data_IF_536552981724
#
_entry.id   IF_536552981724
#
_cell.length_a   1.000
_cell.length_b   1.000
_cell.length_c   1.000
_cell.angle_alpha   90.00
_cell.angle_beta   90.00
_cell.angle_gamma   90.00
#
_symmetry.space_group_name_H-M   'P 1'
#
loop_
_entity.id
_entity.type
_entity.pdbx_description
1 polymer ?
#
# COMPACT_ATOMS: atom_id res chain seq x y z
N UNK A 1 16.01 -47.65 -31.67
CA UNK A 1 15.17 -48.01 -31.93
C UNK A 1 13.87 -48.04 -32.23
N UNK A 2 13.10 -47.08 -32.83
CA UNK A 2 12.19 -47.23 -33.99
C UNK A 2 10.53 -47.44 -33.33
N UNK A 3 10.38 -46.23 -33.77
CA UNK A 3 8.97 -46.10 -34.61
C UNK A 3 7.91 -47.26 -34.45
N UNK A 4 6.53 -46.80 -33.78
CA UNK A 4 5.36 -47.00 -35.13
C UNK A 4 4.24 -45.82 -34.98
N UNK A 5 3.67 -45.06 -36.06
CA UNK A 5 2.31 -44.54 -36.45
C UNK A 5 1.30 -45.53 -36.14
N UNK A 6 0.04 -45.05 -35.63
CA UNK A 6 -1.01 -45.32 -36.64
C UNK A 6 -2.06 -44.58 -36.62
N UNK A 7 -2.21 -44.11 -38.11
CA UNK A 7 -3.69 -43.11 -38.51
C UNK A 7 -4.95 -43.79 -38.04
N UNK A 8 -5.76 -43.23 -37.91
CA UNK A 8 -7.07 -43.66 -37.81
C UNK A 8 -8.33 -42.65 -38.38
N UNK A 9 -7.95 -42.40 -39.64
CA UNK A 9 -9.28 -41.68 -40.07
C UNK A 9 -10.52 -41.93 -40.39
N UNK A 10 -12.19 -41.36 -39.88
CA UNK A 10 -13.29 -41.68 -40.06
C UNK A 10 -14.20 -40.28 -40.52
N UNK A 11 -13.90 -40.58 -42.14
CA UNK A 11 -15.16 -39.31 -42.48
C UNK A 11 -16.63 -40.03 -42.69
N UNK A 12 -17.56 -39.39 -42.33
CA UNK A 12 -18.99 -39.57 -42.72
C UNK A 12 -19.52 -38.44 -42.96
N UNK A 13 -20.32 -37.76 -43.94
CA UNK A 13 -21.15 -36.70 -44.71
C UNK A 13 -22.52 -37.25 -44.43
N UNK A 14 -23.42 -36.43 -44.63
CA UNK A 14 -24.93 -36.36 -44.19
C UNK A 14 -25.34 -34.79 -44.67
N UNK A 15 -25.35 -34.70 -45.83
CA UNK A 15 -26.60 -33.69 -46.25
C UNK A 15 -28.00 -33.56 -46.06
N UNK A 16 -28.80 -33.06 -45.32
CA UNK A 16 -29.38 -31.56 -46.71
C UNK A 16 -30.32 -30.88 -46.05
N UNK A 17 -30.65 -29.44 -46.60
CA UNK A 17 -31.39 -28.75 -46.92
C UNK A 17 -32.40 -28.30 -46.01
N UNK A 18 -32.76 -26.78 -45.99
CA UNK A 18 -33.82 -25.83 -45.37
C UNK A 18 -33.94 -24.46 -45.97
N UNK A 19 -34.18 -24.20 -46.86
CA UNK A 19 -34.18 -22.56 -47.30
C UNK A 19 -35.48 -21.89 -46.71
N UNK A 20 -35.09 -20.55 -46.50
CA UNK A 20 -36.31 -19.68 -46.65
C UNK A 20 -36.35 -18.66 -45.16
N UNK A 21 -35.86 -17.38 -45.70
CA UNK A 21 -37.15 -16.78 -44.39
C UNK A 21 -36.15 -15.04 -44.85
N UNK A 22 -36.23 -14.57 -45.34
CA UNK A 22 -35.81 -12.58 -45.89
C UNK A 22 -35.78 -12.16 -44.31
N UNK A 23 -35.17 -11.24 -44.12
CA UNK A 23 -35.29 -9.71 -43.54
C UNK A 23 -34.55 -9.10 -43.00
N UNK A 24 -33.68 -8.08 -43.46
CA UNK A 24 -33.78 -7.04 -42.18
C UNK A 24 -32.76 -6.81 -41.46
N UNK A 25 -31.59 -6.28 -41.20
CA UNK A 25 -31.08 -5.25 -40.10
C UNK A 25 -29.76 -5.89 -39.24
N UNK A 26 -28.62 -5.26 -39.78
CA UNK A 26 -27.68 -5.12 -38.86
C UNK A 26 -27.53 -4.45 -38.04
N UNK A 27 -27.43 -5.09 -36.66
CA UNK A 27 -27.68 -3.97 -35.20
C UNK A 27 -26.38 -4.79 -35.16
N UNK A 28 -25.37 -4.13 -35.30
CA UNK A 28 -23.73 -3.97 -34.34
C UNK A 28 -24.52 -3.73 -32.88
N UNK A 29 -24.16 -5.17 -32.12
CA UNK A 29 -24.68 -5.33 -30.62
C UNK A 29 -23.52 -4.39 -29.67
N UNK A 30 -23.17 -2.97 -29.87
CA UNK A 30 -22.38 -2.14 -28.58
C UNK A 30 -22.89 -3.48 -27.38
N UNK A 31 -21.82 -4.00 -26.74
CA UNK A 31 -21.95 -4.60 -25.88
C UNK A 31 -21.42 -3.02 -24.47
N UNK A 32 -22.30 -2.00 -24.45
CA UNK A 32 -22.41 -0.89 -23.29
C UNK A 32 -23.27 -2.10 -22.18
N UNK A 33 -22.16 -1.82 -21.46
CA UNK A 33 -22.31 -2.50 -20.29
C UNK A 33 -23.88 -1.69 -19.31
N UNK A 34 -24.71 -2.58 -19.39
CA UNK A 34 -26.12 -2.56 -18.90
C UNK A 34 -25.89 -2.91 -17.64
N UNK A 35 -26.21 -1.95 -17.06
CA UNK A 35 -26.76 -1.63 -15.48
C UNK A 35 -27.80 -2.34 -15.27
N UNK A 36 -27.64 -3.79 -14.48
CA UNK A 36 -28.44 -4.42 -13.74
C UNK A 36 -29.21 -3.85 -12.79
N UNK A 37 -30.38 -3.63 -13.17
CA UNK A 37 -31.64 -3.01 -12.10
C UNK A 37 -31.56 -4.04 -11.01
N UNK A 38 -31.11 -2.94 -9.69
CA UNK A 38 -31.47 -3.14 -8.39
C UNK A 38 -30.33 -4.57 -7.65
N UNK A 39 -28.86 -4.45 -7.95
CA UNK A 39 -28.03 -4.73 -7.37
C UNK A 39 -26.77 -3.86 -6.98
N UNK A 40 -26.27 -4.18 -5.87
CA UNK A 40 -25.10 -2.93 -5.39
C UNK A 40 -24.20 -3.48 -6.81
N UNK A 41 -23.41 -2.17 -6.82
CA UNK A 41 -22.54 -2.74 -7.90
C UNK A 41 -20.98 -3.41 -6.89
N UNK A 42 -20.74 -4.22 -7.87
CA UNK A 42 -19.28 -4.84 -7.45
C UNK A 42 -18.00 -4.38 -7.46
N UNK A 43 -17.35 -3.77 -6.40
CA UNK A 43 -15.92 -3.21 -6.34
C UNK A 43 -14.67 -3.95 -5.58
N UNK A 44 -13.62 -4.00 -6.69
CA UNK A 44 -12.71 -5.21 -5.97
C UNK A 44 -11.58 -4.43 -6.18
N UNK A 45 -11.02 -4.45 -4.21
CA UNK A 45 -10.36 -4.73 -3.43
C UNK A 45 -9.14 -4.78 -3.44
N UNK A 46 -7.66 -5.20 -4.26
CA UNK A 46 -6.62 -5.76 -3.58
C UNK A 46 -6.18 -5.40 -2.73
N UNK A 47 -5.34 -6.13 -2.05
CA UNK A 47 -4.80 -5.60 -1.06
C UNK A 47 -3.38 -6.62 -0.76
N UNK A 48 -2.55 -5.87 -0.09
CA UNK A 48 -1.19 -7.05 -0.07
C UNK A 48 -1.51 -8.11 1.46
N UNK A 49 -0.82 -9.00 1.54
CA UNK A 49 -1.28 -10.55 2.23
C UNK A 49 -0.30 -10.73 3.32
N UNK A 50 0.60 -10.17 3.88
CA UNK A 50 1.39 -10.11 4.88
C UNK A 50 1.89 -8.77 5.45
N UNK A 51 1.35 -7.43 5.21
CA UNK A 51 1.72 -6.62 5.45
C UNK A 51 0.53 -6.16 7.03
N UNK A 52 1.08 -6.35 8.01
CA UNK A 52 0.86 -6.82 9.44
C UNK A 52 1.22 -5.45 10.03
N UNK A 53 0.15 -4.58 10.63
CA UNK A 53 -1.34 -5.23 11.00
C UNK A 53 -1.96 -4.34 10.32
N UNK A 54 -1.17 -3.62 8.66
CA UNK A 54 -2.52 -2.74 8.04
C UNK A 54 -3.23 -4.10 7.02
N UNK A 55 -2.59 -4.20 6.10
CA UNK A 55 -3.58 -5.32 5.76
C UNK A 55 -2.81 -6.59 4.87
N UNK A 56 -3.34 -7.63 5.53
CA UNK A 56 -3.03 -9.30 5.31
C UNK A 56 -3.92 -10.45 5.00
N UNK A 57 -3.78 -11.85 5.19
CA UNK A 57 -4.38 -13.12 5.03
C UNK A 57 -4.16 -13.28 6.51
N UNK A 58 -5.20 -13.52 7.46
CA UNK A 58 -5.13 -14.22 8.47
C UNK A 58 -5.14 -15.60 8.92
N UNK A 59 -5.00 -16.56 9.64
CA UNK A 59 -4.77 -17.88 9.83
C UNK A 59 -5.91 -18.56 9.51
N UNK A 60 -6.83 -17.92 8.94
CA UNK A 60 -8.36 -18.51 8.13
C UNK A 60 -8.49 -18.80 7.07
N UNK A 61 -7.16 -17.88 6.70
CA UNK A 61 -7.03 -17.28 5.03
C UNK A 61 -8.42 -16.25 4.54
N UNK A 62 -8.52 -15.14 5.73
CA UNK A 62 -9.57 -14.16 5.13
C UNK A 62 -8.87 -12.77 5.34
N UNK A 63 -9.11 -11.75 4.48
CA UNK A 63 -9.14 -10.73 4.50
C UNK A 63 -8.58 -9.83 5.76
N UNK A 64 -7.94 -9.65 6.63
CA UNK A 64 -7.78 -8.62 7.70
C UNK A 64 -6.80 -7.46 7.70
N UNK A 65 -6.92 -6.75 8.88
CA UNK A 65 -5.81 -5.76 9.16
C UNK A 65 -6.78 -4.41 9.07
N UNK A 66 -5.87 -3.32 9.49
CA UNK A 66 -6.71 -2.37 9.93
C UNK A 66 -7.07 -1.52 8.30
N UNK A 67 -6.58 -1.51 7.50
CA UNK A 67 -6.96 -0.58 6.08
C UNK A 67 -8.19 -1.72 5.67
N UNK A 68 -8.05 -3.21 5.83
CA UNK A 68 -9.30 -4.05 5.59
C UNK A 68 -10.69 -3.65 6.14
N UNK A 69 -10.22 -3.83 7.55
CA UNK A 69 -10.96 -3.23 8.30
C UNK A 69 -12.36 -1.82 8.55
N UNK A 70 -10.95 -0.48 7.98
CA UNK A 70 -11.71 0.95 7.67
C UNK A 70 -12.73 0.57 6.59
N UNK A 71 -12.13 -0.34 5.50
CA UNK A 71 -12.81 -0.40 4.04
C UNK A 71 -13.96 -1.10 4.72
N UNK A 72 -14.20 -2.35 5.12
CA UNK A 72 -15.22 -2.86 5.75
C UNK A 72 -16.47 -1.78 6.35
N UNK A 73 -16.29 -0.97 7.20
CA UNK A 73 -16.64 0.01 8.12
C UNK A 73 -17.22 1.21 6.61
N UNK A 74 -16.38 1.54 5.91
CA UNK A 74 -16.99 2.05 4.84
C UNK A 74 -18.04 1.59 3.70
N UNK A 75 -17.68 0.24 3.32
CA UNK A 75 -18.88 -0.27 2.78
C UNK A 75 -20.35 -0.30 3.61
N UNK A 76 -20.29 -0.31 5.09
CA UNK A 76 -21.71 -0.12 5.78
C UNK A 76 -22.42 1.51 4.98
N UNK A 77 -21.53 2.38 5.26
CA UNK A 77 -21.89 3.76 4.91
C UNK A 77 -22.08 4.21 3.38
N UNK A 78 -22.03 2.86 1.93
CA UNK A 78 -21.96 2.84 0.74
C UNK A 78 -23.04 1.45 0.35
N UNK A 79 -24.47 1.36 0.33
CA UNK A 79 -24.73 0.34 0.69
C UNK A 79 -24.98 -0.09 -0.87
N UNK A 80 -24.63 1.35 -1.84
CA UNK A 80 -24.61 1.30 -3.39
C UNK A 80 -23.64 0.25 -3.83
N UNK A 81 -22.51 -0.32 -3.06
CA UNK A 81 -21.37 -1.19 -3.64
C UNK A 81 -21.40 -2.24 -2.35
N UNK A 82 -20.63 -3.34 -3.35
CA UNK A 82 -20.39 -4.68 -2.78
C UNK A 82 -18.67 -4.75 -3.19
N UNK A 83 -18.07 -4.65 -1.59
CA UNK A 83 -16.40 -4.69 -1.82
C UNK A 83 -16.54 -5.99 -1.64
N UNK A 84 -15.44 -6.31 -2.56
CA UNK A 84 -14.94 -7.84 -2.87
C UNK A 84 -12.92 -7.48 -2.45
N UNK A 85 -13.01 -8.39 -1.49
CA UNK A 85 -11.36 -8.21 -1.16
C UNK A 85 -10.57 -9.33 -2.03
N UNK A 86 -9.76 -8.34 -2.26
CA UNK A 86 -8.86 -10.06 -3.19
C UNK A 86 -7.13 -10.10 -2.93
N UNK A 87 -6.49 -10.30 -1.76
CA UNK A 87 -5.06 -10.59 -1.45
C UNK A 87 -4.50 -11.20 -2.93
N UNK A 88 -3.47 -10.08 -2.92
CA UNK A 88 -2.35 -10.39 -3.82
C UNK A 88 -0.72 -9.48 -3.28
N UNK A 89 -0.13 -9.70 -4.21
CA UNK A 89 1.31 -9.15 -4.10
C UNK A 89 1.66 -8.34 -3.98
N UNK A 90 2.47 -7.45 -3.84
CA UNK A 90 2.72 -5.71 -3.76
C UNK A 90 3.17 -5.01 -4.91
N UNK A 91 3.33 -5.94 -5.95
CA UNK A 91 3.74 -4.99 -7.42
C UNK A 91 2.24 -5.71 -8.24
N UNK A 92 1.45 -6.87 -8.09
CA UNK A 92 0.28 -7.07 -8.98
C UNK A 92 -0.94 -6.57 -8.18
N UNK A 93 -0.76 -5.74 -7.03
CA UNK A 93 -1.56 -4.60 -6.80
C UNK A 93 -1.82 -3.62 -7.39
N UNK A 94 -0.77 -2.72 -7.57
CA UNK A 94 -0.45 -1.27 -8.33
C UNK A 94 -0.74 -1.65 -9.63
N UNK A 95 0.51 -3.00 -10.33
CA UNK A 95 -0.60 -3.05 -12.10
C UNK A 95 -1.60 -3.13 -12.26
N UNK A 96 -2.47 -4.04 -11.15
CA UNK A 96 -3.67 -4.78 -11.19
C UNK A 96 -4.56 -3.35 -11.04
N UNK A 97 -4.52 -2.30 -10.16
CA UNK A 97 -5.39 -1.11 -9.85
C UNK A 97 -4.98 -0.14 -10.97
N UNK A 98 -3.97 -0.24 -11.88
CA UNK A 98 -3.76 0.50 -12.55
C UNK A 98 -4.49 0.15 -14.48
N UNK A 99 -3.84 -0.87 -14.22
CA UNK A 99 -4.91 -1.82 -15.42
C UNK A 99 -6.59 -1.64 -15.25
N UNK A 100 -7.24 -1.46 -14.14
CA UNK A 100 -8.52 -1.51 -13.69
C UNK A 100 -8.91 -2.98 -13.52
N UNK A 101 -8.09 -4.21 -13.36
CA UNK A 101 -8.44 -5.44 -12.73
C UNK A 101 -8.90 -5.16 -11.42
N UNK A 102 -8.73 -4.33 -10.67
CA UNK A 102 -8.87 -4.02 -9.29
C UNK A 102 -9.96 -2.06 -9.37
N UNK A 103 -10.52 -2.06 -8.66
CA UNK A 103 -11.38 -0.44 -8.61
C UNK A 103 -10.07 -0.09 -7.67
N UNK A 104 -9.73 -0.45 -6.99
CA UNK A 104 -8.81 0.34 -6.00
C UNK A 104 -8.31 -0.58 -5.46
N UNK A 105 -6.92 0.13 -4.33
CA UNK A 105 -5.93 -1.08 -3.66
C UNK A 105 -5.47 -0.02 -2.43
N UNK A 106 -5.00 -1.21 -1.65
CA UNK A 106 -4.98 -0.80 -0.13
C UNK A 106 -3.54 -1.42 0.45
N UNK A 107 -2.60 -0.98 0.32
CA UNK A 107 -0.95 -1.41 1.03
C UNK A 107 -0.13 -0.27 1.59
N UNK A 108 -0.99 0.79 2.79
CA UNK A 108 -0.12 1.57 3.43
C UNK A 108 0.16 2.35 2.47
N UNK A 109 -0.40 2.91 1.79
CA UNK A 109 0.33 3.77 0.21
C UNK A 109 0.68 5.20 0.51
N UNK A 110 1.55 5.66 0.63
CA UNK A 110 1.95 7.35 0.62
C UNK A 110 2.15 7.89 -0.55
N UNK A 111 1.14 9.18 -0.57
CA UNK A 111 1.03 9.61 -1.78
C UNK A 111 2.36 10.31 -2.06
N UNK A 112 2.59 10.34 -3.39
CA UNK A 112 3.77 10.37 -4.24
C UNK A 112 3.31 11.08 -5.39
N UNK A 113 4.09 11.77 -6.60
CA UNK A 113 3.76 12.99 -7.36
C UNK A 113 3.99 11.75 -8.40
N UNK A 114 4.75 10.80 -8.50
CA UNK A 114 4.44 9.90 -9.53
C UNK A 114 3.62 8.86 -9.27
N UNK A 115 3.09 8.58 -8.44
CA UNK A 115 1.77 7.86 -7.95
C UNK A 115 0.80 8.36 -8.83
N UNK A 116 0.43 9.96 -7.94
CA UNK A 116 -1.02 10.87 -8.67
C UNK A 116 -0.93 10.55 -10.07
N UNK A 117 -0.15 10.78 -10.98
CA UNK A 117 0.32 10.45 -12.36
C UNK A 117 -0.75 9.01 -12.75
N UNK A 118 -0.86 8.05 -12.03
CA UNK A 118 -1.70 6.69 -11.95
C UNK A 118 -2.53 6.21 -11.86
N UNK A 119 -2.94 6.86 -10.50
CA UNK A 119 -3.82 6.23 -9.86
C UNK A 119 -4.38 7.96 -9.14
N UNK A 120 -5.79 7.67 -8.75
CA UNK A 120 -6.72 8.81 -8.01
C UNK A 120 -6.16 8.43 -6.44
N UNK A 121 -5.84 9.65 -6.06
CA UNK A 121 -5.62 9.37 -4.29
C UNK A 121 -6.98 9.81 -3.92
N UNK A 122 -7.68 9.61 -2.85
CA UNK A 122 -8.85 10.72 -2.13
C UNK A 122 -8.03 11.61 -1.60
N UNK A 123 -8.99 12.47 -1.03
CA UNK A 123 -8.75 13.40 0.13
C UNK A 123 -8.03 13.23 1.40
N UNK A 124 -9.11 12.09 2.03
CA UNK A 124 -8.97 11.68 2.97
C UNK A 124 -8.03 10.18 3.41
N UNK A 125 -6.88 10.38 4.15
CA UNK A 125 -5.92 8.88 4.57
C UNK A 125 -7.09 8.32 5.14
N UNK A 126 -6.83 7.02 4.66
CA UNK A 126 -7.11 5.50 5.36
C UNK A 126 -6.78 5.57 6.83
N UNK A 127 -5.46 6.16 6.75
CA UNK A 127 -4.40 5.77 8.26
C UNK A 127 -3.17 6.38 8.33
N UNK A 128 -2.26 6.01 8.84
CA UNK A 128 -0.66 6.39 9.27
C UNK A 128 0.40 5.99 9.28
N UNK A 129 1.65 5.91 8.72
CA UNK A 129 2.45 5.21 8.97
C UNK A 129 3.48 5.74 10.04
N UNK A 130 4.19 5.43 11.04
CA UNK A 130 5.50 6.27 12.13
C UNK A 130 6.26 5.91 11.32
N UNK A 131 7.26 7.14 10.71
CA UNK A 131 8.56 6.78 9.95
C UNK A 131 9.81 7.18 11.10
N UNK A 132 10.79 6.60 11.27
CA UNK A 132 12.27 7.22 11.85
C UNK A 132 13.07 6.90 11.77
N UNK A 133 13.94 6.89 12.49
CA UNK A 133 15.65 5.90 12.16
C UNK A 133 15.90 4.73 13.36
N UNK A 134 16.07 3.81 12.22
CA UNK A 134 16.99 2.64 12.99
C UNK A 134 18.19 3.00 13.39
N UNK A 135 18.81 2.88 14.39
CA UNK A 135 20.50 2.84 14.63
C UNK A 135 21.13 2.02 15.85
N UNK A 136 22.53 1.93 15.94
CA UNK A 136 22.64 1.30 16.89
C UNK A 136 22.47 1.79 18.15
N UNK A 137 22.31 1.24 19.30
CA UNK A 137 21.94 1.50 20.61
C UNK A 137 23.24 2.71 21.33
N UNK A 138 24.51 2.12 21.02
CA UNK A 138 25.57 3.08 21.30
C UNK A 138 25.68 4.21 20.81
N UNK A 139 25.35 4.83 19.90
CA UNK A 139 24.61 5.81 19.66
C UNK A 139 23.72 6.71 20.15
N UNK A 140 23.00 6.26 21.09
CA UNK A 140 21.64 7.07 21.70
C UNK A 140 21.82 8.06 22.27
N UNK A 141 23.44 8.71 22.75
CA UNK A 141 23.54 10.03 22.83
C UNK A 141 23.61 10.98 22.02
N UNK A 142 23.90 10.73 20.48
CA UNK A 142 24.10 11.08 19.83
C UNK A 142 22.73 11.50 18.53
N UNK A 143 22.29 10.41 18.54
CA UNK A 143 20.57 9.89 17.90
C UNK A 143 19.65 10.25 18.51
N UNK A 144 18.87 11.40 19.13
CA UNK A 144 18.05 11.47 19.61
C UNK A 144 16.70 11.79 18.96
N UNK A 145 16.86 12.66 17.81
CA UNK A 145 16.09 12.98 16.77
C UNK A 145 16.46 12.82 15.37
N UNK A 146 15.75 12.95 14.56
CA UNK A 146 16.05 13.18 12.98
C UNK A 146 17.23 14.35 12.86
N UNK A 147 17.09 15.75 13.39
CA UNK A 147 17.64 16.95 13.89
C UNK A 147 19.52 16.57 14.23
N UNK A 148 19.48 15.88 15.32
CA UNK A 148 20.50 15.27 15.87
C UNK A 148 21.32 14.66 14.87
N UNK A 149 21.08 13.74 14.34
CA UNK A 149 21.18 12.41 13.36
C UNK A 149 22.04 13.85 12.16
N UNK A 150 21.34 14.63 11.51
CA UNK A 150 21.99 15.19 10.52
C UNK A 150 23.17 16.11 10.97
N UNK A 151 23.08 16.87 12.54
CA UNK A 151 23.92 17.24 13.15
C UNK A 151 25.26 16.46 13.47
N UNK A 152 24.86 15.27 13.31
CA UNK A 152 26.18 14.35 13.56
C UNK A 152 26.92 13.70 12.50
N UNK A 153 26.20 14.69 11.31
CA UNK A 153 26.64 14.22 10.04
C UNK A 153 26.43 13.00 9.61
N UNK A 154 26.07 11.95 10.06
CA UNK A 154 25.73 10.05 10.03
C UNK A 154 25.44 9.97 8.62
N UNK A 155 25.75 8.82 8.93
CA UNK A 155 26.11 8.17 7.16
C UNK A 155 24.35 7.08 7.45
N UNK A 156 23.65 7.80 6.67
CA UNK A 156 21.92 7.21 6.41
C UNK A 156 22.59 6.23 5.06
N UNK A 157 21.57 4.71 5.73
CA UNK A 157 21.69 3.71 4.54
C UNK A 157 20.80 4.64 2.98
N UNK A 158 21.86 4.03 1.75
CA UNK A 158 21.26 4.42 1.01
C UNK A 158 20.11 4.27 0.52
N UNK A 159 19.02 4.83 0.10
CA UNK A 159 17.43 5.17 -0.37
C UNK A 159 17.34 4.54 -1.57
N UNK A 160 16.67 3.62 -2.41
CA UNK A 160 16.44 4.21 -4.08
C UNK A 160 15.14 5.13 -4.03
N UNK A 161 15.90 5.86 -5.31
CA UNK A 161 14.82 7.22 -5.04
C UNK A 161 13.39 7.19 -5.54
N UNK A 162 13.06 6.33 -5.90
CA UNK A 162 11.18 5.38 -6.16
C UNK A 162 10.84 5.14 -4.64
N UNK A 163 11.66 5.39 -3.61
CA UNK A 163 10.79 5.14 -2.17
C UNK A 163 10.48 6.19 -1.55
N UNK A 164 9.41 6.48 -1.74
CA UNK A 164 9.18 7.55 -0.81
C UNK A 164 9.30 7.79 0.46
N UNK A 165 10.33 7.16 1.44
CA UNK A 165 11.45 7.45 2.40
C UNK A 165 12.43 8.20 1.42
N UNK A 166 12.88 8.42 0.87
CA UNK A 166 13.78 8.99 -0.22
C UNK A 166 13.30 10.39 0.07
N UNK A 167 12.07 10.62 -0.82
CA UNK A 167 11.11 12.44 -0.61
C UNK A 167 11.44 12.40 0.68
N UNK A 168 10.85 11.73 1.77
CA UNK A 168 11.13 12.52 3.19
C UNK A 168 11.89 12.91 3.61
N UNK A 169 13.60 12.34 3.39
CA UNK A 169 14.69 12.89 3.22
C UNK A 169 14.97 14.22 2.64
N UNK A 170 14.47 14.58 1.04
CA UNK A 170 15.14 15.40 0.44
C UNK A 170 13.69 16.57 1.07
N UNK A 171 12.23 16.17 1.58
CA UNK A 171 12.06 17.27 2.31
C UNK A 171 12.45 17.75 3.27
N UNK A 172 13.20 16.99 4.12
CA UNK A 172 13.87 17.48 5.32
C UNK A 172 14.97 18.50 5.24
N UNK A 173 15.86 17.89 3.88
CA UNK A 173 16.96 18.76 3.34
C UNK A 173 16.48 20.43 3.12
N UNK A 174 15.39 20.25 2.34
CA UNK A 174 14.47 21.10 1.71
C UNK A 174 14.73 22.71 2.74
N UNK A 175 14.17 22.18 4.14
CA UNK A 175 14.17 22.65 5.32
C UNK A 175 15.45 22.91 6.19
N UNK A 176 16.45 22.07 5.52
CA UNK A 176 17.60 21.92 7.27
C UNK A 176 18.82 22.35 5.65
N UNK A 177 18.67 23.09 5.72
CA UNK A 177 20.24 23.91 4.40
C UNK A 177 21.35 23.47 4.61
N UNK A 178 21.39 24.17 6.48
CA UNK A 178 22.51 24.23 6.83
C UNK A 178 23.23 22.94 7.51
N UNK A 179 22.10 21.56 7.66
CA UNK A 179 22.59 19.88 7.84
C UNK A 179 22.29 19.01 7.41
N UNK A 180 22.52 18.78 5.59
CA UNK A 180 21.41 18.31 4.99
C UNK A 180 21.89 16.79 5.58
N UNK A 181 21.16 15.83 5.52
CA UNK A 181 21.02 14.37 5.33
C UNK A 181 21.68 13.86 4.34
N UNK A 182 22.48 13.27 4.20
CA UNK A 182 23.24 13.18 2.92
C UNK A 182 22.83 11.92 2.24
N UNK A 183 21.52 12.32 1.27
CA UNK A 183 21.22 10.89 0.23
C UNK A 183 22.38 10.45 -0.66
N UNK A 184 22.65 8.61 -0.67
CA UNK A 184 23.07 8.21 -1.48
C UNK A 184 21.73 7.02 -1.74
N UNK A 185 22.05 7.40 -3.52
CA UNK A 185 21.07 6.59 -4.40
C UNK A 185 21.49 5.18 -4.29
N UNK A 186 20.85 3.89 -4.35
CA UNK A 186 21.07 2.38 -4.07
C UNK A 186 20.21 1.65 -5.01
N UNK A 187 20.66 0.66 -5.57
CA UNK A 187 19.97 -0.27 -5.99
C UNK A 187 18.82 -1.22 -4.91
N UNK A 188 17.77 -1.72 -5.47
CA UNK A 188 17.60 -2.74 -4.05
C UNK A 188 18.10 -3.50 -3.39
N UNK A 189 17.47 -3.26 -2.09
CA UNK A 189 18.16 -4.21 -0.83
C UNK A 189 17.26 -4.77 0.21
N UNK A 190 17.45 -5.49 0.97
CA UNK A 190 16.47 -5.83 1.51
C UNK A 190 16.40 -4.75 2.78
N UNK A 191 15.50 -5.08 4.48
CA UNK A 191 15.82 -4.74 5.40
C UNK A 191 16.09 -5.54 5.95
N UNK A 192 16.78 -6.74 6.15
CA UNK A 192 17.83 -7.57 6.42
C UNK A 192 19.46 -7.17 6.31
N UNK A 193 19.89 -6.73 4.85
CA UNK A 193 20.65 -5.56 4.45
C UNK A 193 20.91 -4.54 5.31
N UNK A 194 19.68 -4.05 5.25
CA UNK A 194 20.18 -2.62 5.89
C UNK A 194 20.11 -2.60 7.52
N UNK A 195 19.31 -3.48 8.08
CA UNK A 195 19.85 -3.19 9.46
C UNK A 195 21.18 -4.39 9.94
N UNK A 196 21.70 -5.42 8.91
CA UNK A 196 23.37 -6.05 9.03
C UNK A 196 24.03 -4.53 8.75
N UNK A 197 24.05 -3.64 8.08
CA UNK A 197 25.04 -2.40 7.76
C UNK A 197 24.47 -1.63 8.72
N UNK A 198 23.52 -1.39 9.19
CA UNK A 198 23.53 -0.55 10.49
C UNK A 198 24.35 -1.01 11.81
N UNK A 199 24.30 -2.49 11.86
CA UNK A 199 25.03 -3.23 13.53
C UNK A 199 26.35 -3.43 12.92
N UNK A 200 27.06 -3.49 11.68
CA UNK A 200 28.30 -3.63 11.34
C UNK A 200 28.91 -2.20 11.15
N UNK A 201 28.16 -1.19 11.39
CA UNK A 201 28.96 0.59 11.42
C UNK A 201 29.05 0.43 10.43
N UNK A 202 28.96 0.18 8.95
CA UNK A 202 28.90 0.70 7.22
C UNK A 202 28.10 2.00 7.62
N UNK A 203 26.90 1.88 8.39
CA UNK A 203 26.01 3.38 8.27
C UNK A 203 25.93 3.49 9.98
N UNK A 204 25.38 4.82 10.14
CA UNK A 204 24.85 4.75 11.34
C UNK A 204 23.40 4.80 11.64
N UNK A 205 22.71 5.33 10.63
CA UNK A 205 21.10 4.63 10.51
C UNK A 205 20.52 4.36 9.27
N UNK A 206 19.37 3.62 9.71
CA UNK A 206 18.05 3.40 8.34
C UNK A 206 17.03 4.14 8.65
N UNK A 207 16.35 4.39 7.80
CA UNK A 207 14.64 4.86 7.58
C UNK A 207 14.39 4.16 7.46
N UNK A 208 13.02 3.86 8.28
CA UNK A 208 12.20 2.46 8.83
C UNK A 208 10.87 2.68 8.91
N UNK A 209 9.94 2.41 8.86
CA UNK A 209 9.17 2.07 9.80
C UNK A 209 8.88 1.50 10.94
N UNK A 210 7.97 2.39 12.01
CA UNK A 210 7.69 1.68 13.48
C UNK A 210 7.44 0.32 13.46
N UNK A 211 6.50 0.28 12.86
CA UNK A 211 5.51 -0.79 13.09
C UNK A 211 7.05 -1.82 12.15
N UNK A 212 7.58 -1.88 11.28
CA UNK A 212 8.54 -3.00 10.58
C UNK A 212 9.65 -3.00 11.50
N UNK A 213 9.91 -2.07 12.45
CA UNK A 213 10.97 -2.27 13.55
C UNK A 213 10.57 -3.10 14.74
N UNK A 214 8.65 -2.69 14.87
CA UNK A 214 8.26 -3.65 15.77
C UNK A 214 8.18 -5.12 15.82
N UNK A 215 7.87 -5.15 14.47
CA UNK A 215 7.44 -6.17 14.24
C UNK A 215 9.20 -7.66 13.90
N UNK A 216 9.80 -6.85 13.37
CA UNK A 216 11.13 -7.48 13.66
C UNK A 216 12.09 -7.18 14.57
N UNK A 217 11.92 -6.52 15.16
CA UNK A 217 13.12 -6.25 15.99
C UNK A 217 12.40 -6.58 17.37
N UNK A 218 11.45 -5.88 17.89
CA UNK A 218 10.71 -5.47 19.28
C UNK A 218 9.93 -6.70 19.88
N UNK A 219 9.54 -7.70 18.42
CA UNK A 219 8.37 -8.66 18.59
C UNK A 219 9.07 -10.05 19.03
N UNK A 220 8.71 -10.82 20.08
CA UNK A 220 9.94 -12.20 20.17
C UNK A 220 9.44 -12.93 19.02
N UNK A 221 8.81 -13.07 18.27
CA UNK A 221 8.61 -13.73 16.67
C UNK A 221 9.80 -13.18 16.07
N UNK A 222 10.12 -12.27 15.78
CA UNK A 222 10.70 -11.03 14.79
C UNK A 222 11.83 -11.85 15.01
N UNK A 223 12.30 -11.63 13.03
CA UNK A 223 13.70 -12.41 12.33
C UNK A 223 15.08 -11.73 13.36
N UNK A 224 14.84 -10.20 13.73
CA UNK A 224 15.94 -9.54 14.32
C UNK A 224 16.05 -9.51 16.06
N UNK A 225 15.05 -10.15 16.34
CA UNK A 225 14.90 -10.16 17.90
C UNK A 225 15.82 -10.32 19.30
N UNK A 226 16.64 -11.10 18.36
CA UNK A 226 18.13 -11.52 18.73
C UNK A 226 18.84 -10.14 19.49
N UNK A 227 18.67 -9.24 18.48
CA UNK A 227 19.39 -7.54 18.24
C UNK A 227 18.78 -6.37 18.83
N UNK A 228 17.90 -7.14 19.70
CA UNK A 228 16.79 -5.91 20.16
C UNK A 228 17.47 -4.96 21.29
N UNK A 229 18.40 -6.08 21.74
CA UNK A 229 19.65 -5.32 22.69
C UNK A 229 20.93 -4.22 22.12
N UNK A 230 20.85 -3.93 20.79
CA UNK A 230 21.66 -3.58 19.77
C UNK A 230 21.63 -2.34 19.29
N UNK A 231 20.12 -2.71 18.97
CA UNK A 231 19.14 -1.53 18.20
C UNK A 231 18.35 -0.31 18.57
N UNK A 232 18.17 0.59 18.15
CA UNK A 232 17.21 1.29 18.84
C UNK A 232 16.27 2.23 17.84
N UNK A 233 15.15 2.84 17.96
CA UNK A 233 14.44 3.41 16.85
C UNK A 233 14.42 4.65 17.59
N UNK A 234 13.84 5.73 17.02
CA UNK A 234 13.42 7.53 16.58
C UNK A 234 12.94 7.92 16.18
N UNK A 235 11.00 8.14 16.73
CA UNK A 235 10.67 8.57 15.69
C UNK A 235 10.76 9.75 15.38
N UNK A 236 10.39 9.75 13.74
CA UNK A 236 10.35 11.37 12.82
C UNK A 236 9.05 11.57 12.98
N UNK A 237 8.46 11.51 12.04
CA UNK A 237 6.83 12.19 12.04
C UNK A 237 5.99 10.72 11.30
N UNK A 238 4.35 11.10 11.45
CA UNK A 238 3.75 10.27 10.87
C UNK A 238 3.54 10.55 9.32
N UNK A 239 3.52 9.18 8.50
CA UNK A 239 2.86 9.57 6.87
C UNK A 239 1.41 9.44 6.84
N UNK A 240 0.64 10.24 6.28
CA UNK A 240 -0.88 9.86 5.77
C UNK A 240 -0.76 8.36 5.03
N UNK A 241 -1.78 7.52 5.38
CA UNK A 241 -1.49 6.26 4.63
C UNK A 241 -3.06 6.34 3.19
N UNK A 242 -3.27 6.11 2.42
CA UNK A 242 -4.46 6.53 1.31
C UNK A 242 -4.66 4.66 0.42
N UNK A 243 -5.66 4.93 0.42
CA UNK A 243 -6.38 4.31 -0.90
C UNK A 243 -5.85 4.43 -1.95
N UNK A 244 -5.12 3.37 -3.29
CA UNK A 244 -5.40 4.16 -4.26
C UNK A 244 -6.53 3.29 -5.40
N UNK A 245 -6.63 4.31 -6.16
CA UNK A 245 -8.29 4.04 -6.71
C UNK A 245 -7.87 4.23 -8.39
N UNK A 246 -8.32 3.14 -9.17
CA UNK A 246 -7.96 3.36 -10.65
C UNK A 246 -8.66 5.08 -10.74
N UNK A 247 -8.37 5.16 -12.26
CA UNK A 247 -8.36 6.31 -12.37
C UNK A 247 -10.06 6.53 -13.42
N UNK A 248 -10.51 5.47 -13.39
CA UNK A 248 -11.83 5.60 -13.91
C UNK A 248 -13.04 5.78 -12.88
N UNK A 249 -12.26 5.45 -11.49
CA UNK A 249 -13.26 5.54 -10.32
C UNK A 249 -13.12 6.57 -9.49
N UNK A 250 -13.28 7.64 -10.08
CA UNK A 250 -13.19 9.34 -9.43
C UNK A 250 -14.34 9.13 -8.25
N UNK A 251 -15.86 8.64 -9.12
CA UNK A 251 -17.26 8.60 -8.07
C UNK A 251 -17.03 7.62 -6.85
N UNK A 252 -16.12 6.30 -6.80
CA UNK A 252 -16.13 5.73 -6.03
C UNK A 252 -15.19 6.20 -4.77
N UNK A 253 -14.11 7.31 -5.60
CA UNK A 253 -13.20 7.90 -4.20
C UNK A 253 -14.05 8.86 -3.52
N UNK A 254 -14.94 9.72 -4.73
CA UNK A 254 -15.64 10.91 -3.76
C UNK A 254 -16.39 10.37 -2.21
N UNK A 255 -17.21 8.97 -2.89
CA UNK A 255 -18.24 8.32 -2.06
C UNK A 255 -17.30 8.30 -0.88
N UNK A 256 -16.16 7.42 -1.03
CA UNK A 256 -15.18 7.11 -0.38
C UNK A 256 -15.06 8.21 0.97
N UNK A 257 -14.35 9.15 0.37
CA UNK A 257 -14.11 10.50 1.19
C UNK A 257 -14.82 11.03 2.19
N UNK A 258 -16.52 10.78 1.63
CA UNK A 258 -17.74 11.63 2.57
C UNK A 258 -17.67 10.09 3.89
N UNK A 259 -17.57 9.16 3.10
CA UNK A 259 -17.96 7.74 4.14
C UNK A 259 -16.63 7.79 5.26
N UNK A 260 -15.18 7.75 4.50
CA UNK A 260 -14.24 8.15 5.93
C UNK A 260 -14.10 9.43 6.76
N UNK A 261 -15.01 10.72 6.14
CA UNK A 261 -15.08 11.76 6.97
C UNK A 261 -16.00 11.30 8.33
N UNK A 262 -17.37 10.55 8.20
CA UNK A 262 -18.28 10.09 9.02
C UNK A 262 -17.55 9.42 10.20
N UNK A 263 -16.27 8.47 9.42
CA UNK A 263 -16.39 7.23 10.30
C UNK A 263 -15.04 7.96 11.45
N UNK A 264 -14.44 9.38 11.02
CA UNK A 264 -13.52 9.94 11.67
C UNK A 264 -14.61 10.66 12.68
N UNK A 265 -15.23 11.42 12.51
CA UNK A 265 -15.99 11.85 13.13
C UNK A 265 -16.82 11.27 14.32
N UNK A 266 -17.10 10.17 14.24
CA UNK A 266 -17.75 9.48 15.03
C UNK A 266 -17.20 8.60 15.66
N UNK A 267 -15.50 8.64 15.81
CA UNK A 267 -14.32 7.81 16.40
C UNK A 267 -14.14 6.50 15.82
N UNK A 268 -14.93 6.55 15.11
CA UNK A 268 -14.65 4.95 14.66
C UNK A 268 -13.06 5.00 13.78
N UNK A 269 -12.40 5.45 13.27
CA UNK A 269 -11.32 5.14 12.79
C UNK A 269 -10.10 5.00 14.04
N UNK A 270 -10.13 6.06 14.89
CA UNK A 270 -9.80 6.09 16.11
C UNK A 270 -9.67 4.67 16.71
N UNK A 271 -10.83 4.13 16.93
CA UNK A 271 -11.29 2.86 17.76
C UNK A 271 -10.30 1.62 16.89
N UNK A 272 -10.25 1.76 15.61
CA UNK A 272 -9.72 0.93 14.48
C UNK A 272 -7.95 0.62 15.14
N UNK A 273 -7.50 2.10 14.99
CA UNK A 273 -6.45 2.23 15.32
C UNK A 273 -5.44 2.05 15.88
N UNK A 274 -6.45 2.06 17.52
CA UNK A 274 -5.96 1.88 18.65
C UNK A 274 -6.30 -0.30 19.03
N UNK A 275 -7.01 -0.39 18.04
CA UNK A 275 -7.09 -2.21 18.26
C UNK A 275 -6.38 -2.81 17.44
N UNK A 276 -5.86 -1.98 16.34
CA UNK A 276 -4.34 -2.79 15.04
C UNK A 276 -3.27 -2.26 15.89
N UNK A 277 -3.24 -0.90 16.26
CA UNK A 277 -1.34 -0.55 16.39
C UNK A 277 -1.40 -0.06 17.78
N UNK A 278 -2.82 -0.10 18.81
CA UNK A 278 -2.36 -0.23 20.18
C UNK A 278 -2.39 1.66 20.46
N UNK A 279 -2.46 2.58 19.66
CA UNK A 279 -2.19 3.71 19.58
C UNK A 279 -3.53 4.91 18.19
N UNK A 280 -3.41 5.77 18.33
CA UNK A 280 -4.27 6.60 17.77
C UNK A 280 -2.72 7.28 16.81
N UNK A 281 -2.69 6.38 15.61
CA UNK A 281 -1.12 7.18 15.01
C UNK A 281 -1.49 8.62 14.38
N UNK A 282 -2.62 9.08 14.12
CA UNK A 282 -3.17 10.29 13.27
C UNK A 282 -2.66 11.08 14.48
N UNK A 283 -2.66 11.37 15.28
CA UNK A 283 -1.99 12.12 16.69
C UNK A 283 -0.75 12.79 16.59
N UNK A 284 0.19 12.02 15.39
CA UNK A 284 1.26 12.33 15.02
C UNK A 284 1.39 13.02 13.66
N UNK A 285 0.49 13.11 12.49
CA UNK A 285 0.52 13.60 11.65
C UNK A 285 0.52 15.06 12.11
N UNK A 286 1.49 15.79 12.07
CA UNK A 286 1.66 17.43 12.33
C UNK A 286 0.07 17.97 11.12
N UNK A 287 -0.95 18.83 11.77
CA UNK A 287 -1.50 19.35 10.97
C UNK A 287 -0.70 20.28 10.07
N UNK A 288 -0.08 20.75 9.95
CA UNK A 288 0.72 21.35 8.95
C UNK A 288 1.12 20.58 7.75
N UNK A 289 1.11 18.96 7.86
CA UNK A 289 1.63 18.37 7.28
C UNK A 289 0.00 17.71 6.24
N UNK A 290 -0.46 17.96 6.82
CA UNK A 290 -1.95 17.62 5.89
C UNK A 290 -1.93 19.03 4.89
N UNK A 291 -1.30 20.01 4.54
CA UNK A 291 -1.63 21.57 4.18
C UNK A 291 -0.79 21.48 3.34
N UNK A 292 0.89 21.16 3.19
CA UNK A 292 1.62 20.91 2.13
C UNK A 292 1.66 19.84 1.84
N UNK A 293 0.97 18.91 1.82
CA UNK A 293 0.94 17.75 0.78
C UNK A 293 0.08 18.32 -0.07
N UNK A 294 -0.41 18.98 -0.55
CA UNK A 294 -1.30 19.60 -1.65
C UNK A 294 -0.52 20.37 -2.92
N UNK A 295 1.19 20.44 -2.69
CA UNK A 295 1.63 21.25 -3.80
C UNK A 295 2.94 20.45 -4.41
#
# INVERSE_FOLDING_TARGET
>A
MKLKNVFGLFIVAGLALGLAGCGGANKTVDKSSGAAEGGAKVVRIAHTQAYVPYDFVNDKGESDGFEVAVLQEVQKLLPQYKFEFVPTSDDDLLIGVESGKYDLGTKGAWLTEARKEKFIFPKEPVGASVIGLVYRKDNADQIKDIESFAKFSGKLVPIAPQNAQYNVIEAFNKTHADTPIKLVSSEAFTVADAYTWVLEGRYDAYIDIELSYKSNVEKETGSYHNLADKLSFVRYKAIPTYPVFNKKNQQLADDYDKAIQQLKDSGKIKELENKYFGEDLFQYCCPFCQQRLLW
#
